data_IF_310021072350
#
_entry.id   IF_310021072350
#
_cell.length_a   1.000
_cell.length_b   1.000
_cell.length_c   1.000
_cell.angle_alpha   90.00
_cell.angle_beta   90.00
_cell.angle_gamma   90.00
#
_symmetry.space_group_name_H-M   'P 1'
#
loop_
_entity.id
_entity.type
_entity.pdbx_description
1 polymer ?
#
# COMPACT_ATOMS: atom_id res chain seq x y z
N UNK A 1 24.73 -65.73 -5.18
CA UNK A 1 24.94 -66.07 -4.33
C UNK A 1 26.20 -64.79 -3.83
N UNK A 2 26.00 -64.18 -2.91
CA UNK A 2 27.13 -63.13 -2.43
C UNK A 2 27.42 -61.94 -3.35
N UNK A 3 26.25 -60.47 -3.18
CA UNK A 3 27.05 -59.21 -1.75
C UNK A 3 28.62 -58.65 -1.78
N UNK A 4 28.42 -57.79 -2.17
CA UNK A 4 29.03 -56.92 -1.81
C UNK A 4 29.88 -55.82 -2.17
N UNK A 5 29.23 -54.23 -2.16
CA UNK A 5 29.72 -53.15 -2.09
C UNK A 5 29.37 -51.76 -2.41
N UNK A 6 27.93 -51.22 -1.78
CA UNK A 6 28.53 -49.80 -0.42
C UNK A 6 29.40 -49.27 -1.28
N UNK A 7 29.47 -48.36 -2.42
CA UNK A 7 30.64 -47.30 -1.91
C UNK A 7 29.49 -45.96 -1.48
N UNK A 8 29.55 -45.54 -0.35
CA UNK A 8 29.42 -44.01 0.50
C UNK A 8 29.22 -43.13 -0.49
N UNK A 9 28.25 -42.30 -0.64
CA UNK A 9 28.31 -41.11 -1.52
C UNK A 9 28.41 -39.96 -0.24
N UNK A 10 29.13 -39.35 0.58
CA UNK A 10 29.27 -38.68 1.39
C UNK A 10 29.37 -37.28 0.59
N UNK A 11 27.97 -36.44 0.34
CA UNK A 11 27.75 -35.16 0.08
C UNK A 11 27.77 -34.89 1.34
N UNK A 12 28.24 -33.60 2.17
CA UNK A 12 27.87 -32.64 3.27
C UNK A 12 27.41 -31.30 2.45
N UNK A 13 26.06 -30.94 2.84
CA UNK A 13 25.92 -29.40 2.48
C UNK A 13 24.86 -29.31 3.67
N UNK A 14 25.42 -27.54 3.76
CA UNK A 14 25.33 -27.05 4.63
C UNK A 14 23.80 -26.65 5.23
N UNK A 15 23.73 -26.48 6.55
CA UNK A 15 23.03 -25.82 7.52
C UNK A 15 22.14 -24.72 6.65
N UNK A 16 20.66 -25.05 6.55
CA UNK A 16 19.65 -23.68 7.28
C UNK A 16 18.78 -23.88 8.16
N UNK A 17 19.62 -23.53 9.13
CA UNK A 17 18.99 -22.30 10.24
C UNK A 17 18.33 -20.99 9.45
N UNK A 18 17.23 -20.96 9.86
CA UNK A 18 16.90 -19.73 9.52
C UNK A 18 15.57 -19.48 8.45
N UNK A 19 14.27 -19.65 8.90
CA UNK A 19 13.58 -18.56 8.52
C UNK A 19 12.04 -19.10 8.76
N UNK A 20 11.64 -19.30 10.52
CA UNK A 20 10.40 -19.05 10.80
C UNK A 20 9.84 -17.71 10.57
N UNK A 21 8.68 -17.76 9.32
CA UNK A 21 7.78 -16.99 8.32
C UNK A 21 7.31 -16.90 7.67
N UNK A 22 7.76 -18.34 6.18
CA UNK A 22 6.91 -17.97 5.17
C UNK A 22 5.93 -18.60 5.43
N UNK A 23 5.78 -19.79 6.05
CA UNK A 23 4.88 -21.01 6.17
C UNK A 23 3.30 -20.33 6.36
N UNK A 24 2.96 -19.05 7.06
CA UNK A 24 2.14 -18.88 7.99
C UNK A 24 1.31 -18.12 6.79
N UNK A 25 1.77 -17.31 5.62
CA UNK A 25 1.18 -16.74 4.79
C UNK A 25 0.95 -17.49 3.24
N UNK A 26 1.71 -18.55 2.93
CA UNK A 26 1.13 -19.56 2.41
C UNK A 26 0.00 -20.29 2.69
N UNK A 27 -0.45 -20.62 3.65
CA UNK A 27 -1.25 -21.29 4.13
C UNK A 27 -2.50 -20.36 4.28
N UNK A 28 -3.09 -19.35 4.67
CA UNK A 28 -3.73 -18.26 4.46
C UNK A 28 -4.08 -18.24 3.04
N UNK A 29 -3.35 -18.20 1.96
CA UNK A 29 -3.34 -18.00 0.73
C UNK A 29 -4.32 -19.52 0.16
N UNK A 30 -3.66 -20.47 0.25
CA UNK A 30 -4.16 -21.97 -0.02
C UNK A 30 -5.85 -21.77 0.96
N UNK A 31 -6.10 -21.22 2.32
CA UNK A 31 -7.01 -21.57 3.04
C UNK A 31 -8.47 -20.74 1.67
N UNK A 32 -8.00 -19.40 1.63
CA UNK A 32 -8.85 -18.56 0.79
C UNK A 32 -9.46 -19.04 -0.54
N UNK A 33 -8.41 -20.15 -1.37
CA UNK A 33 -9.07 -20.34 -2.43
C UNK A 33 -9.88 -21.24 -2.51
N UNK A 34 -9.71 -22.35 -1.11
CA UNK A 34 -10.64 -23.27 -0.91
C UNK A 34 -12.06 -22.93 -0.29
N UNK A 35 -11.86 -21.93 0.35
CA UNK A 35 -13.18 -21.36 0.97
C UNK A 35 -14.23 -20.78 -0.50
N UNK A 36 -13.37 -19.62 -1.24
CA UNK A 36 -13.71 -19.32 -2.51
C UNK A 36 -14.31 -20.16 -3.32
N UNK A 37 -13.81 -21.48 -3.16
CA UNK A 37 -14.59 -22.21 -4.37
C UNK A 37 -15.70 -23.22 -4.12
N UNK A 38 -15.50 -23.79 -2.41
CA UNK A 38 -16.74 -24.06 -1.74
C UNK A 38 -17.58 -23.03 -2.14
N UNK A 39 -17.62 -21.55 -1.42
CA UNK A 39 -18.93 -20.89 -1.86
C UNK A 39 -19.47 -21.04 -2.80
N UNK A 40 -18.84 -20.85 -4.20
CA UNK A 40 -18.82 -20.53 -5.25
C UNK A 40 -19.90 -21.95 -5.53
N UNK A 41 -19.31 -22.96 -4.98
CA UNK A 41 -20.24 -24.12 -4.97
C UNK A 41 -21.57 -23.72 -4.20
N UNK A 42 -21.53 -23.68 -3.55
CA UNK A 42 -23.23 -23.36 -2.56
C UNK A 42 -23.33 -22.43 -3.26
N UNK A 43 -23.19 -21.57 -3.87
CA UNK A 43 -24.03 -20.46 -4.34
C UNK A 43 -24.31 -20.86 -5.96
N UNK A 44 -24.15 -22.06 -6.19
CA UNK A 44 -24.24 -22.38 -7.81
C UNK A 44 -24.16 -21.83 -8.99
N UNK A 45 -22.64 -21.28 -8.28
CA UNK A 45 -22.51 -20.10 -9.62
C UNK A 45 -21.46 -20.99 -10.61
N UNK A 46 -21.88 -20.49 -12.24
CA UNK A 46 -21.52 -21.22 -13.44
C UNK A 46 -20.95 -20.49 -14.42
N UNK A 47 -19.95 -21.22 -14.98
CA UNK A 47 -19.64 -20.17 -16.28
C UNK A 47 -19.00 -18.71 -15.77
N UNK A 48 -19.59 -17.52 -16.47
CA UNK A 48 -18.69 -16.60 -16.14
C UNK A 48 -18.75 -16.09 -14.72
N UNK A 49 -20.08 -16.38 -13.78
CA UNK A 49 -20.36 -15.55 -12.48
C UNK A 49 -19.62 -16.06 -11.56
N UNK A 50 -19.00 -17.89 -11.57
CA UNK A 50 -17.99 -18.52 -11.34
C UNK A 50 -16.91 -17.37 -11.00
N UNK A 51 -16.30 -17.20 -12.33
CA UNK A 51 -15.32 -16.86 -12.71
C UNK A 51 -15.16 -15.21 -11.95
N UNK A 52 -16.04 -14.50 -12.18
CA UNK A 52 -16.26 -13.26 -11.39
C UNK A 52 -16.04 -13.14 -9.78
N UNK A 53 -16.91 -14.35 -9.35
CA UNK A 53 -17.04 -14.40 -8.12
C UNK A 53 -15.47 -14.93 -7.46
N UNK A 54 -14.79 -15.52 -8.08
CA UNK A 54 -13.58 -16.37 -7.43
C UNK A 54 -12.43 -15.07 -7.33
N UNK A 55 -12.49 -14.39 -8.79
CA UNK A 55 -11.92 -13.31 -8.67
C UNK A 55 -11.97 -11.93 -7.52
N UNK A 56 -13.15 -11.76 -7.22
CA UNK A 56 -13.59 -10.91 -6.43
C UNK A 56 -13.32 -11.69 -5.25
N UNK A 57 -13.62 -12.99 -4.55
CA UNK A 57 -13.28 -13.43 -3.32
C UNK A 57 -11.87 -13.84 -3.51
N UNK A 58 -10.91 -13.85 -4.16
CA UNK A 58 -9.24 -14.36 -4.22
C UNK A 58 -9.11 -12.74 -4.28
N UNK A 59 -9.36 -11.13 -4.57
CA UNK A 59 -8.98 -10.17 -4.43
C UNK A 59 -9.66 -9.63 -3.11
N UNK A 60 -10.31 -9.93 -2.55
CA UNK A 60 -10.83 -9.73 -1.35
C UNK A 60 -10.11 -9.86 -0.39
N UNK A 61 -9.14 -9.12 -0.07
CA UNK A 61 -8.00 -9.38 1.66
C UNK A 61 -9.29 -10.16 2.83
N UNK A 62 -8.67 -11.18 3.33
CA UNK A 62 -9.51 -11.79 4.49
C UNK A 62 -10.10 -10.62 5.28
N UNK A 63 -11.20 -11.12 5.31
CA UNK A 63 -12.44 -10.05 6.12
C UNK A 63 -11.88 -9.73 7.83
N UNK A 64 -10.96 -9.65 8.10
CA UNK A 64 -10.16 -8.89 9.71
C UNK A 64 -10.47 -7.35 8.76
N UNK A 65 -11.75 -6.94 9.67
CA UNK A 65 -12.82 -5.88 9.83
C UNK A 65 -12.27 -4.96 8.51
N UNK A 66 -13.71 -4.25 7.67
CA UNK A 66 -13.53 -3.42 7.88
C UNK A 66 -12.65 -1.77 8.40
N UNK A 67 -11.31 -2.21 8.42
CA UNK A 67 -10.25 -1.33 8.27
C UNK A 67 -10.73 -0.34 7.45
N UNK A 68 -11.34 0.66 7.60
CA UNK A 68 -11.65 1.89 6.79
C UNK A 68 -9.85 2.01 6.74
N UNK A 69 -9.93 2.59 5.36
CA UNK A 69 -8.46 2.56 4.51
C UNK A 69 -8.27 3.92 5.29
N UNK A 70 -6.61 3.58 5.69
CA UNK A 70 -6.08 4.64 6.18
C UNK A 70 -5.85 6.00 5.25
N UNK A 71 -6.25 7.35 5.62
CA UNK A 71 -6.37 8.57 4.62
C UNK A 71 -5.11 8.76 3.78
N UNK A 72 -4.05 7.56 3.91
CA UNK A 72 -3.10 7.89 2.77
C UNK A 72 -3.65 6.23 1.88
N UNK A 73 -4.11 5.28 2.19
CA UNK A 73 -4.41 4.19 1.29
C UNK A 73 -5.74 4.66 0.22
N UNK A 74 -6.55 5.65 0.92
CA UNK A 74 -7.59 5.74 0.33
C UNK A 74 -7.28 7.03 -0.91
N UNK A 75 -6.09 8.05 -0.43
CA UNK A 75 -5.51 9.17 -1.28
C UNK A 75 -5.03 8.13 -2.61
N UNK A 76 -4.36 7.05 -1.80
CA UNK A 76 -3.51 6.18 -3.17
C UNK A 76 -4.42 5.30 -3.97
N UNK A 77 -5.77 5.22 -3.98
CA UNK A 77 -6.89 4.57 -4.51
C UNK A 77 -7.27 5.69 -5.51
N UNK A 78 -7.44 6.75 -4.65
CA UNK A 78 -7.83 7.78 -5.57
C UNK A 78 -7.08 8.66 -6.87
N UNK A 79 -5.88 8.56 -6.33
CA UNK A 79 -4.69 9.10 -7.18
C UNK A 79 -4.49 8.04 -8.34
N UNK A 80 -4.83 6.68 -8.16
CA UNK A 80 -5.18 6.36 -9.36
C UNK A 80 -6.01 5.63 -10.52
N UNK A 81 -7.20 5.90 -9.24
CA UNK A 81 -8.48 6.10 -10.32
C UNK A 81 -8.44 7.48 -11.10
N UNK A 82 -8.17 8.64 -10.32
CA UNK A 82 -7.50 9.58 -11.39
C UNK A 82 -7.06 9.72 -12.67
N UNK A 83 -5.51 9.06 -12.39
CA UNK A 83 -4.86 8.39 -13.13
C UNK A 83 -5.36 7.40 -14.33
N UNK A 84 -6.10 7.18 -14.21
CA UNK A 84 -6.97 5.57 -15.26
C UNK A 84 -8.14 6.60 -15.50
N UNK A 85 -8.65 7.53 -14.94
CA UNK A 85 -9.85 8.08 -15.55
C UNK A 85 -9.41 9.34 -17.10
N UNK A 86 -7.93 9.70 -16.36
CA UNK A 86 -6.94 10.79 -17.54
C UNK A 86 -6.54 10.01 -18.40
N UNK A 87 -6.81 8.45 -18.22
CA UNK A 87 -5.28 7.52 -19.62
C UNK A 87 -4.47 7.97 -19.28
N UNK A 88 -4.16 8.39 -18.41
CA UNK A 88 -2.07 8.69 -18.24
C UNK A 88 -1.64 7.54 -18.49
N UNK A 89 -0.23 7.33 -19.10
CA UNK A 89 0.53 6.71 -19.36
C UNK A 89 1.81 6.61 -19.55
N UNK A 90 2.90 5.47 -18.74
CA UNK A 90 4.14 6.21 -18.55
C UNK A 90 4.78 7.16 -17.86
N UNK A 91 5.44 8.50 -18.06
CA UNK A 91 6.18 9.60 -17.51
C UNK A 91 5.13 10.52 -16.75
N UNK A 92 4.04 10.76 -17.84
CA UNK A 92 2.79 11.21 -17.21
C UNK A 92 2.20 10.86 -16.19
N UNK A 93 1.60 9.79 -15.82
CA UNK A 93 1.29 9.15 -14.99
C UNK A 93 2.00 9.14 -13.62
N UNK A 94 3.41 8.70 -13.64
CA UNK A 94 4.36 8.78 -12.76
C UNK A 94 4.43 10.55 -12.30
N UNK A 95 4.51 11.58 -12.95
CA UNK A 95 4.56 12.34 -12.54
C UNK A 95 3.02 13.25 -11.81
N UNK A 96 2.17 12.75 -12.54
CA UNK A 96 0.86 12.71 -11.81
C UNK A 96 0.28 11.95 -10.62
N UNK A 97 1.07 10.50 -10.29
CA UNK A 97 0.77 9.81 -8.70
C UNK A 97 1.75 10.84 -7.97
N UNK A 98 3.56 11.30 -8.18
CA UNK A 98 3.45 12.10 -7.76
C UNK A 98 2.77 13.95 -6.95
N UNK A 99 2.58 14.60 -7.80
CA UNK A 99 1.66 15.27 -7.50
C UNK A 99 0.69 15.13 -6.74
N UNK A 100 -0.13 13.85 -7.32
CA UNK A 100 -1.59 13.54 -6.36
C UNK A 100 -1.47 12.94 -5.17
N UNK A 101 -0.06 12.26 -4.95
CA UNK A 101 0.71 12.23 -3.56
C UNK A 101 1.02 13.37 -2.47
N UNK A 102 1.33 13.98 -3.11
CA UNK A 102 2.03 15.18 -2.74
C UNK A 102 1.22 16.39 -2.32
N UNK A 103 0.21 16.38 -2.80
CA UNK A 103 -0.89 17.07 -3.20
C UNK A 103 -1.54 16.52 -1.68
N UNK A 104 -1.59 18.03 -0.37
CA UNK A 104 -2.78 17.69 0.54
C UNK A 104 -4.32 17.57 -0.05
N UNK A 105 -4.60 16.57 0.65
CA UNK A 105 -6.15 16.48 -0.09
C UNK A 105 -6.78 17.77 -0.27
N UNK A 106 -7.16 18.08 -1.16
CA UNK A 106 -8.19 18.94 -1.70
C UNK A 106 -9.39 18.44 -1.75
N UNK A 107 -10.29 18.96 -1.06
CA UNK A 107 -12.00 18.96 -1.73
C UNK A 107 -12.49 17.33 -0.57
N UNK A 108 -12.63 17.26 0.56
CA UNK A 108 -13.42 17.35 1.41
C UNK A 108 -13.77 18.26 2.39
N UNK A 109 -14.87 19.54 2.57
CA UNK A 109 -15.02 19.67 3.59
C UNK A 109 -14.68 19.83 4.86
N UNK A 110 -13.41 19.45 5.17
CA UNK A 110 -13.19 19.91 7.06
C UNK A 110 -12.20 20.56 6.53
N UNK A 111 -12.55 22.06 7.03
CA UNK A 111 -12.38 23.60 7.43
C UNK A 111 -10.49 22.97 8.22
N UNK A 112 -9.05 22.97 7.63
CA UNK A 112 -8.23 22.98 7.78
C UNK A 112 -8.12 23.97 9.47
N UNK A 113 -8.09 23.64 10.62
CA UNK A 113 -7.80 24.13 11.57
C UNK A 113 -7.24 25.70 11.88
N UNK A 114 -7.29 26.91 12.13
CA UNK A 114 -6.75 27.82 11.88
C UNK A 114 -5.45 27.49 11.93
N UNK A 115 -4.68 26.80 12.83
CA UNK A 115 -3.54 26.27 13.17
C UNK A 115 -2.85 25.62 12.05
N UNK A 116 -3.42 24.54 11.57
CA UNK A 116 -3.00 24.11 10.47
C UNK A 116 -2.91 24.97 9.44
N UNK A 117 -3.82 25.59 8.86
CA UNK A 117 -3.65 26.89 7.87
C UNK A 117 -2.69 27.67 8.08
N UNK A 118 -1.94 28.33 9.06
CA UNK A 118 -1.17 28.82 9.76
C UNK A 118 -0.17 28.15 9.37
N UNK A 119 0.26 26.93 9.36
CA UNK A 119 1.29 26.13 9.63
C UNK A 119 1.81 26.46 8.24
N UNK A 120 0.86 26.21 7.23
CA UNK A 120 0.74 25.80 5.62
C UNK A 120 1.78 26.94 5.54
N UNK A 121 0.53 28.15 5.51
CA UNK A 121 1.15 30.13 4.77
C UNK A 121 3.11 29.86 5.42
N UNK A 122 2.84 29.73 6.88
CA UNK A 122 4.38 29.97 6.87
C UNK A 122 5.78 28.81 6.20
N UNK A 123 5.30 27.75 5.67
CA UNK A 123 6.14 26.93 5.15
C UNK A 123 6.30 27.27 3.73
N UNK A 124 4.56 27.91 3.07
CA UNK A 124 4.28 28.81 1.72
C UNK A 124 5.50 29.86 1.64
N UNK A 125 5.40 30.59 2.82
CA UNK A 125 6.36 32.01 2.90
C UNK A 125 7.81 31.65 2.91
N UNK A 126 7.84 30.76 3.86
CA UNK A 126 9.46 30.40 3.46
C UNK A 126 10.12 29.53 2.57
N UNK A 127 9.11 28.72 1.84
CA UNK A 127 9.42 28.68 0.30
C UNK A 127 9.50 29.45 -0.60
N UNK A 128 8.76 30.68 -0.54
CA UNK A 128 9.10 31.62 -1.31
C UNK A 128 9.49 32.64 -0.92
N UNK A 129 10.63 32.63 0.22
CA UNK A 129 11.97 33.45 0.42
C UNK A 129 13.15 32.72 0.27
N UNK A 130 13.07 31.30 -0.12
CA UNK A 130 14.22 30.44 -0.57
C UNK A 130 14.77 30.36 0.90
N UNK A 131 14.27 30.42 2.08
CA UNK A 131 14.82 30.28 3.07
C UNK A 131 14.83 28.57 3.48
N UNK A 132 16.33 28.14 3.73
CA UNK A 132 17.21 26.79 3.83
C UNK A 132 17.80 26.94 5.43
N UNK A 133 17.95 25.46 5.69
CA UNK A 133 18.83 25.45 6.60
C UNK A 133 18.30 26.25 8.32
N UNK A 134 19.42 26.82 8.90
CA UNK A 134 18.61 27.84 10.17
C UNK A 134 17.94 28.88 9.62
N UNK A 135 18.23 29.52 8.42
CA UNK A 135 17.20 30.51 8.27
C UNK A 135 15.78 30.42 8.19
N UNK A 136 14.86 28.71 7.90
CA UNK A 136 14.19 28.53 7.44
C UNK A 136 13.27 28.43 9.19
N UNK A 137 14.11 27.25 9.93
CA UNK A 137 14.15 27.45 11.25
C UNK A 137 13.42 28.79 11.86
N UNK A 138 14.75 29.91 11.86
CA UNK A 138 14.07 31.34 12.34
C UNK A 138 12.81 31.74 11.97
N UNK A 139 12.93 31.60 10.66
CA UNK A 139 11.33 32.42 9.85
C UNK A 139 10.34 31.60 10.20
N UNK A 140 10.58 30.42 10.65
CA UNK A 140 9.08 29.63 10.38
C UNK A 140 8.50 29.81 12.19
N UNK A 141 9.64 30.21 13.45
CA UNK A 141 9.59 30.36 14.71
C UNK A 141 8.80 31.80 14.98
N UNK A 142 9.60 32.84 13.54
CA UNK A 142 8.89 33.99 13.85
C UNK A 142 7.33 34.43 13.21
N UNK A 143 7.51 33.67 12.43
CA UNK A 143 6.33 33.52 11.08
C UNK A 143 4.76 32.75 11.87
N UNK A 144 5.41 31.63 12.88
CA UNK A 144 4.13 30.89 13.60
C UNK A 144 3.71 31.97 15.39
N UNK A 145 4.66 32.54 15.34
CA UNK A 145 4.32 33.67 16.44
C UNK A 145 4.19 34.80 16.05
N UNK A 146 4.12 35.74 14.65
CA UNK A 146 3.84 36.62 14.90
C UNK A 146 2.14 36.53 14.29
N UNK A 147 1.35 35.27 13.66
CA UNK A 147 0.23 35.25 13.32
C UNK A 147 -0.76 34.67 14.71
N UNK A 148 -0.38 35.18 15.75
CA UNK A 148 -0.94 34.17 17.02
C UNK A 148 -1.86 35.76 17.70
#
# INVERSE_FOLDING_TARGET
MRLLSVLSLVLGLCAFAGTANAAEAQTAQQNKMTVCNKEATDKALKGDERKAYMSDCLKAKPAAAEKALTPQQQKMADCNKQAGDKSLKGDERKAFMSNCLKAKPAESEKALTPQQQKMADCNKQAADKGAKGDERKTFMASCLKQSS
#
